data_IF_170316519112
#
_entry.id   IF_170316519112
#
_cell.length_a   1.000
_cell.length_b   1.000
_cell.length_c   1.000
_cell.angle_alpha   90.00
_cell.angle_beta   90.00
_cell.angle_gamma   90.00
#
_symmetry.space_group_name_H-M   'P 1'
#
loop_
_entity.id
_entity.type
_entity.pdbx_description
1 polymer ?
#
# COMPACT_ATOMS: atom_id res chain seq x y z
N UNK A 1 -2.22 1.86 -15.97
CA UNK A 1 -3.71 2.02 -16.03
C UNK A 1 -3.97 2.06 -14.02
N UNK A 2 -4.19 3.23 -13.51
CA UNK A 2 -4.56 3.08 -12.13
C UNK A 2 -5.87 2.45 -11.22
N UNK A 3 -5.80 1.00 -10.87
CA UNK A 3 -6.00 0.26 -10.25
C UNK A 3 -7.08 1.10 -9.68
N UNK A 4 -8.63 1.61 -10.20
CA UNK A 4 -9.95 1.49 -9.57
C UNK A 4 -10.30 0.56 -8.29
N UNK A 5 -9.20 0.69 -7.23
CA UNK A 5 -9.72 -0.36 -6.01
C UNK A 5 -9.93 0.54 -4.86
N UNK A 6 -11.15 -0.51 -4.57
CA UNK A 6 -11.88 0.62 -3.16
C UNK A 6 -10.89 0.51 -1.88
N UNK A 7 -10.65 0.75 -0.64
CA UNK A 7 -10.35 0.61 0.67
C UNK A 7 -10.63 -0.54 0.85
N UNK A 8 -12.21 -1.01 0.70
CA UNK A 8 -12.23 -2.40 1.47
C UNK A 8 -11.74 -3.68 -0.34
N UNK A 9 -12.01 -3.48 -0.72
CA UNK A 9 -10.93 -4.31 -1.82
C UNK A 9 -9.93 -4.38 -1.71
N UNK A 10 -9.20 -3.38 -1.43
CA UNK A 10 -7.92 -3.88 -0.94
C UNK A 10 -7.73 -4.39 0.67
N UNK A 11 -8.61 -4.22 1.21
CA UNK A 11 -8.45 -4.63 2.82
C UNK A 11 -8.49 -5.88 2.65
N UNK A 12 -9.96 -6.43 2.00
CA UNK A 12 -9.91 -7.62 1.67
C UNK A 12 -8.91 -8.82 1.10
N UNK A 13 -7.92 -8.10 0.37
CA UNK A 13 -7.14 -8.75 -0.22
C UNK A 13 -5.62 -8.43 -0.01
N UNK A 14 -4.99 -7.63 1.15
CA UNK A 14 -3.82 -7.66 1.77
C UNK A 14 -4.47 -8.11 3.30
N UNK A 15 -5.32 -8.48 3.55
CA UNK A 15 -5.98 -9.23 4.73
C UNK A 15 -5.29 -8.17 6.18
N UNK A 16 -5.51 -7.01 5.42
CA UNK A 16 -5.68 -5.48 6.51
C UNK A 16 -6.76 -5.02 6.87
N UNK A 17 -6.64 -4.39 8.27
CA UNK A 17 -8.16 -3.70 8.21
C UNK A 17 -8.53 -2.35 7.76
N UNK A 18 -9.24 -2.23 7.40
CA UNK A 18 -9.90 -1.43 6.24
C UNK A 18 -9.99 0.12 6.83
N UNK A 19 -9.74 0.31 8.26
CA UNK A 19 -9.47 1.37 8.98
C UNK A 19 -7.84 1.64 8.82
N UNK A 20 -7.57 0.93 9.06
CA UNK A 20 -5.63 0.79 8.86
C UNK A 20 -5.61 1.16 7.42
N UNK A 21 -5.73 0.69 6.31
CA UNK A 21 -5.47 1.11 5.19
C UNK A 21 -6.33 2.51 5.53
N UNK A 22 -7.40 2.90 5.65
CA UNK A 22 -7.50 5.24 5.82
C UNK A 22 -6.61 5.43 6.09
N UNK A 23 -6.28 5.27 7.58
CA UNK A 23 -5.03 5.61 8.14
C UNK A 23 -3.49 5.68 7.83
N UNK A 24 -3.00 4.64 6.85
CA UNK A 24 -2.34 5.21 5.91
C UNK A 24 -2.40 5.92 4.62
N UNK A 25 -3.59 6.33 4.12
CA UNK A 25 -3.74 6.87 3.16
C UNK A 25 -3.83 8.03 3.79
N UNK A 26 -4.21 8.70 5.04
CA UNK A 26 -4.55 9.68 5.42
C UNK A 26 -2.66 9.83 6.22
N UNK A 27 -1.88 9.55 5.69
CA UNK A 27 -0.53 9.72 6.58
C UNK A 27 -0.52 9.70 7.96
N UNK A 28 -1.31 8.94 9.01
CA UNK A 28 -1.79 9.12 10.04
C UNK A 28 -0.55 7.99 10.80
N UNK A 29 -0.53 7.47 10.09
CA UNK A 29 0.43 5.76 10.52
C UNK A 29 1.34 5.48 9.38
N UNK A 30 2.63 5.17 10.02
CA UNK A 30 3.84 4.54 9.14
C UNK A 30 3.74 2.94 9.02
N UNK A 31 3.72 2.30 8.14
CA UNK A 31 3.89 1.26 7.38
C UNK A 31 5.11 0.28 7.45
N UNK A 32 5.13 -0.34 8.26
CA UNK A 32 6.51 -1.77 8.75
C UNK A 32 6.16 -2.31 7.43
N UNK A 33 7.46 -3.01 6.93
CA UNK A 33 7.65 -3.97 5.89
C UNK A 33 6.73 -5.27 5.72
N UNK A 34 6.29 -5.49 7.07
CA UNK A 34 5.16 -6.67 6.42
C UNK A 34 4.18 -6.04 6.14
N UNK A 35 3.50 -4.77 6.31
CA UNK A 35 2.81 -3.98 5.45
C UNK A 35 2.69 -3.80 4.45
N UNK A 36 4.01 -3.37 3.93
CA UNK A 36 4.20 -2.99 2.75
C UNK A 36 4.35 -4.04 1.65
N UNK A 37 4.66 -5.74 2.13
CA UNK A 37 4.50 -6.61 1.66
C UNK A 37 3.11 -6.98 1.47
N UNK A 38 1.77 -6.82 2.04
CA UNK A 38 1.04 -7.01 2.09
C UNK A 38 -0.24 -6.47 1.48
N UNK A 39 0.07 -5.08 1.27
CA UNK A 39 -0.30 -4.17 0.24
C UNK A 39 0.35 -4.61 -1.06
N UNK A 40 1.31 -5.27 -1.27
CA UNK A 40 1.99 -5.30 -2.29
C UNK A 40 1.21 -6.66 -3.35
N UNK A 41 0.86 -7.51 -2.43
CA UNK A 41 -0.18 -8.88 -2.51
C UNK A 41 -1.05 -8.15 -3.09
N UNK A 42 -2.05 -7.04 -1.81
CA UNK A 42 -3.09 -6.95 -2.34
C UNK A 42 -3.94 -5.98 -4.35
N UNK A 43 -2.24 -5.30 -3.78
CA UNK A 43 -2.47 -4.33 -4.92
C UNK A 43 -2.15 -5.16 -6.16
N UNK A 44 -1.33 -6.65 -6.04
CA UNK A 44 -0.97 -7.23 -6.83
C UNK A 44 0.18 -6.39 -7.85
N UNK A 45 0.68 -6.21 -7.43
CA UNK A 45 2.52 -5.35 -7.60
C UNK A 45 3.35 -6.22 -7.35
N UNK A 46 4.57 -6.42 -7.64
CA UNK A 46 5.89 -7.07 -6.95
C UNK A 46 6.03 -6.17 -5.95
N UNK A 47 6.64 -6.97 -4.84
CA UNK A 47 6.68 -6.00 -3.50
C UNK A 47 7.94 -4.83 -4.07
N UNK A 48 9.69 -5.27 -4.83
CA UNK A 48 10.79 -4.73 -5.48
C UNK A 48 10.15 -3.22 -6.28
N UNK A 49 9.27 -3.73 -7.00
CA UNK A 49 8.56 -2.22 -7.58
C UNK A 49 7.99 -1.47 -6.97
N UNK A 50 7.45 -1.77 -6.03
CA UNK A 50 6.42 -0.75 -5.23
C UNK A 50 7.70 -0.21 -4.02
N UNK A 51 8.75 -1.05 -3.81
CA UNK A 51 9.85 -0.47 -2.84
C UNK A 51 10.14 0.92 -3.42
N UNK A 52 11.14 0.02 -4.74
CA UNK A 52 11.57 1.36 -5.94
C UNK A 52 10.03 2.75 -6.08
N UNK A 53 9.13 2.14 -6.17
CA UNK A 53 8.37 3.67 -6.46
C UNK A 53 8.59 4.41 -4.94
N UNK A 54 8.59 3.53 -4.20
CA UNK A 54 8.38 4.60 -2.77
C UNK A 54 9.49 5.42 -2.77
N UNK A 55 10.81 4.36 -2.85
CA UNK A 55 12.26 5.17 -2.85
C UNK A 55 12.32 6.31 -4.34
N UNK A 56 11.97 6.58 -5.18
CA UNK A 56 12.17 7.49 -5.67
C UNK A 56 10.99 8.58 -5.79
N UNK A 57 9.77 8.47 -4.52
CA UNK A 57 8.64 9.43 -4.48
C UNK A 57 9.72 10.60 -3.56
N UNK A 58 10.20 9.14 -2.13
CA UNK A 58 11.42 10.03 -1.41
C UNK A 58 12.47 10.80 -1.81
N UNK A 59 13.30 10.23 -2.92
CA UNK A 59 14.21 10.80 -3.65
C UNK A 59 13.85 12.41 -4.72
N UNK A 60 12.82 12.11 -4.83
CA UNK A 60 12.42 14.02 -5.89
C UNK A 60 11.39 14.20 -5.27
N UNK A 61 10.84 14.52 -3.63
CA UNK A 61 9.97 15.22 -2.91
C UNK A 61 10.56 15.77 -1.92
#
# INVERSE_FOLDING_TARGET
MSKQMSQEDLSNRSSLDRGYISDLELDKHEPGLGTLFALAIGLDIDFMDLMQAIHEYYKNG
#
